data_IF_131303914828
#
_entry.id   IF_131303914828
#
_cell.length_a   1.000
_cell.length_b   1.000
_cell.length_c   1.000
_cell.angle_alpha   90.00
_cell.angle_beta   90.00
_cell.angle_gamma   90.00
#
_symmetry.space_group_name_H-M   'P 1'
#
loop_
_entity.id
_entity.type
_entity.pdbx_description
1 polymer ?
#
# COMPACT_ATOMS: atom_id res chain seq x y z
N UNK A 1 77.42 40.37 13.06
CA UNK A 1 77.22 38.62 13.24
C UNK A 1 75.81 38.74 14.13
N UNK A 2 74.59 38.26 13.43
CA UNK A 2 73.25 38.33 13.87
C UNK A 2 73.07 37.24 15.02
N UNK A 3 72.16 37.92 16.03
CA UNK A 3 70.95 37.33 16.76
C UNK A 3 69.88 37.48 16.28
N UNK A 4 68.84 37.07 15.81
CA UNK A 4 67.97 36.41 15.92
C UNK A 4 66.96 36.41 16.85
N UNK A 5 66.33 37.11 17.70
CA UNK A 5 65.18 37.32 18.51
C UNK A 5 63.34 37.14 18.17
N UNK A 6 62.66 36.35 18.45
CA UNK A 6 61.34 35.47 18.40
C UNK A 6 60.45 36.78 18.39
N UNK A 7 59.41 36.57 17.06
CA UNK A 7 57.94 37.03 17.53
C UNK A 7 56.94 35.83 17.61
N UNK A 8 56.48 35.70 18.53
CA UNK A 8 55.31 34.82 18.75
C UNK A 8 54.11 35.74 17.99
N UNK A 9 53.13 34.21 17.33
CA UNK A 9 52.02 35.23 16.87
C UNK A 9 51.14 34.34 17.87
N UNK A 10 49.65 35.33 18.50
CA UNK A 10 48.69 34.63 19.05
C UNK A 10 47.74 33.91 18.81
N UNK A 11 46.68 33.55 19.37
CA UNK A 11 45.94 32.45 19.20
C UNK A 11 44.24 32.86 18.64
N UNK A 12 44.11 31.98 17.45
CA UNK A 12 43.33 32.19 16.17
C UNK A 12 41.58 32.31 16.85
N UNK A 13 40.91 33.09 15.91
CA UNK A 13 39.43 33.96 16.25
C UNK A 13 38.52 32.90 15.98
N UNK A 14 38.86 31.20 15.69
CA UNK A 14 37.23 30.39 15.49
C UNK A 14 36.74 29.57 16.67
N UNK A 15 36.30 30.26 17.84
CA UNK A 15 35.74 29.54 18.98
C UNK A 15 34.52 30.50 19.13
N UNK A 16 34.02 31.44 19.16
CA UNK A 16 33.21 32.60 19.51
C UNK A 16 32.00 32.09 18.49
N UNK A 17 31.72 31.97 17.22
CA UNK A 17 30.92 32.09 16.42
C UNK A 17 29.50 30.43 16.98
N UNK A 18 30.14 29.48 17.06
CA UNK A 18 30.04 28.07 17.36
C UNK A 18 28.76 28.51 18.55
N UNK A 19 29.27 29.45 19.54
CA UNK A 19 27.92 29.40 20.48
C UNK A 19 26.90 30.26 20.71
N UNK A 20 27.21 31.14 19.55
CA UNK A 20 26.04 32.10 19.91
C UNK A 20 25.03 31.39 18.58
N UNK A 21 24.94 30.43 17.48
CA UNK A 21 24.00 29.82 17.18
C UNK A 21 23.41 29.24 17.56
N UNK A 22 23.83 28.32 18.61
CA UNK A 22 23.30 27.25 19.90
C UNK A 22 22.05 27.99 20.62
N UNK A 23 22.86 29.20 20.76
CA UNK A 23 21.60 30.09 21.98
C UNK A 23 20.32 31.22 20.74
N UNK A 24 20.64 31.43 19.41
CA UNK A 24 19.40 31.24 18.85
C UNK A 24 19.02 30.50 18.55
N UNK A 25 19.02 29.27 18.25
CA UNK A 25 18.34 27.82 18.57
C UNK A 25 17.40 27.86 19.70
N UNK A 26 17.55 28.38 20.51
CA UNK A 26 16.96 27.88 22.34
C UNK A 26 16.25 29.19 21.55
N UNK A 27 16.02 29.71 21.05
CA UNK A 27 15.57 31.75 21.08
C UNK A 27 14.23 31.49 20.21
N UNK A 28 15.17 30.59 19.17
CA UNK A 28 13.70 30.43 17.93
C UNK A 28 12.73 29.31 18.66
N UNK A 29 12.99 28.34 19.05
CA UNK A 29 12.40 27.23 19.53
C UNK A 29 11.49 27.77 21.01
N UNK A 30 11.83 28.45 21.68
CA UNK A 30 10.88 28.71 22.70
C UNK A 30 10.03 30.25 22.57
N UNK A 31 10.29 30.63 21.23
CA UNK A 31 9.35 31.73 20.58
C UNK A 31 8.08 30.72 19.97
N UNK A 32 8.90 29.71 18.82
CA UNK A 32 7.91 29.04 18.39
C UNK A 32 6.88 28.08 19.48
N UNK A 33 7.24 27.52 20.44
CA UNK A 33 6.53 27.25 21.62
C UNK A 33 5.64 28.21 22.07
N UNK A 34 6.33 29.32 22.82
CA UNK A 34 5.52 30.65 22.69
C UNK A 34 4.39 31.05 22.28
N UNK A 35 4.98 30.70 20.41
CA UNK A 35 3.52 31.21 19.40
C UNK A 35 2.53 30.04 19.33
N UNK A 36 3.26 29.14 19.72
CA UNK A 36 1.84 27.64 19.66
C UNK A 36 0.99 27.94 20.95
N UNK A 37 1.04 28.43 21.90
CA UNK A 37 0.68 28.44 23.09
C UNK A 37 0.02 29.61 22.93
N UNK A 38 0.35 30.87 22.32
CA UNK A 38 -0.49 31.94 21.97
C UNK A 38 -1.99 31.81 21.55
N UNK A 39 -1.81 31.17 19.95
CA UNK A 39 -2.87 30.76 19.64
C UNK A 39 -3.87 29.60 19.90
N UNK A 40 -4.34 29.30 21.29
CA UNK A 40 -5.55 28.59 21.71
C UNK A 40 -6.84 29.79 22.58
N UNK A 41 -6.39 30.92 22.79
CA UNK A 41 -7.04 32.23 23.28
C UNK A 41 -7.35 33.19 22.45
N UNK A 42 -8.00 33.47 21.46
CA UNK A 42 -8.95 34.20 20.90
C UNK A 42 -9.87 34.73 22.09
N UNK A 43 -10.01 36.04 22.67
CA UNK A 43 -10.73 36.73 23.79
C UNK A 43 -12.30 36.58 22.41
N UNK A 44 -13.25 36.48 23.56
CA UNK A 44 -14.31 36.13 23.19
C UNK A 44 -15.12 37.80 22.05
N UNK A 45 -15.25 37.66 20.95
CA UNK A 45 -15.80 38.25 20.40
C UNK A 45 -16.90 38.79 20.69
N UNK A 46 -17.54 40.13 21.30
CA UNK A 46 -18.63 40.61 21.66
C UNK A 46 -19.84 39.73 21.44
N UNK A 47 -20.89 40.17 22.85
CA UNK A 47 -22.23 39.92 22.77
C UNK A 47 -22.95 39.05 22.21
N UNK A 48 -22.38 37.73 21.12
CA UNK A 48 -23.26 37.21 20.38
C UNK A 48 -23.77 35.97 20.97
N UNK A 49 -24.22 35.25 21.03
CA UNK A 49 -25.01 34.19 22.09
C UNK A 49 -23.97 32.94 20.73
N UNK A 50 -23.14 32.34 21.25
CA UNK A 50 -22.71 30.93 20.88
C UNK A 50 -23.70 30.62 19.83
N UNK A 51 -23.31 30.14 18.56
CA UNK A 51 -24.59 29.27 17.60
C UNK A 51 -25.09 28.10 18.63
N UNK A 52 -24.07 27.31 19.31
CA UNK A 52 -24.98 26.08 19.61
C UNK A 52 -25.79 26.79 20.79
N UNK A 53 -25.80 27.56 21.30
CA UNK A 53 -26.90 28.30 22.38
C UNK A 53 -28.20 28.72 21.63
N UNK A 54 -28.01 29.29 20.61
CA UNK A 54 -29.56 29.40 19.77
C UNK A 54 -29.85 28.22 19.26
N UNK A 55 -29.12 27.06 19.02
CA UNK A 55 -29.29 25.85 18.74
C UNK A 55 -30.76 25.40 19.62
N UNK A 56 -29.81 25.16 20.56
CA UNK A 56 -30.45 24.19 21.75
C UNK A 56 -31.84 25.41 22.45
N UNK A 57 -31.94 26.77 22.09
CA UNK A 57 -33.20 27.68 22.14
C UNK A 57 -34.09 27.30 21.64
N UNK A 58 -33.64 27.13 20.09
CA UNK A 58 -34.94 26.46 19.08
C UNK A 58 -35.12 25.06 19.33
N UNK A 59 -34.22 24.61 19.85
CA UNK A 59 -34.54 22.61 19.89
C UNK A 59 -35.73 22.96 21.22
N UNK A 60 -35.42 23.42 22.40
CA UNK A 60 -35.94 23.59 23.33
C UNK A 60 -37.37 24.29 22.84
N UNK A 61 -37.66 25.05 22.25
CA UNK A 61 -39.03 25.61 21.73
C UNK A 61 -39.56 24.60 20.90
N UNK A 62 -38.85 23.82 19.66
CA UNK A 62 -39.93 23.17 18.66
C UNK A 62 -40.42 21.74 19.82
N UNK A 63 -39.39 21.50 20.75
CA UNK A 63 -40.02 20.20 21.97
C UNK A 63 -40.85 20.85 22.61
N UNK A 64 -40.81 22.19 23.22
CA UNK A 64 -42.04 22.45 24.28
C UNK A 64 -43.48 22.70 23.29
N UNK A 65 -43.44 23.36 21.78
CA UNK A 65 -44.23 22.87 21.14
C UNK A 65 -45.16 21.36 21.35
N UNK A 66 -44.63 20.41 21.07
CA UNK A 66 -44.87 19.08 20.88
C UNK A 66 -45.65 19.11 19.56
N UNK A 67 -45.22 19.86 18.29
CA UNK A 67 -46.75 19.78 16.94
C UNK A 67 -45.13 19.35 16.23
N UNK A 68 -46.08 18.72 14.77
CA UNK A 68 -45.31 19.52 13.44
C UNK A 68 -45.44 20.72 12.91
N UNK A 69 -44.10 21.38 12.55
CA UNK A 69 -44.07 22.11 11.75
C UNK A 69 -43.43 22.12 10.76
N UNK A 70 -44.09 23.38 9.43
CA UNK A 70 -43.10 23.19 8.18
C UNK A 70 -42.59 24.29 8.38
N UNK A 71 -41.45 24.38 7.43
CA UNK A 71 -40.09 25.65 7.47
C UNK A 71 -40.88 26.92 7.49
N UNK A 72 -41.80 27.02 6.83
CA UNK A 72 -42.37 28.64 6.53
C UNK A 72 -43.13 28.78 7.76
N UNK A 73 -43.49 27.55 9.20
CA UNK A 73 -43.84 28.16 10.24
C UNK A 73 -43.00 28.79 11.12
N UNK A 74 -41.61 27.50 11.51
CA UNK A 74 -40.60 28.18 11.67
C UNK A 74 -39.54 29.43 11.52
N UNK A 75 -39.99 29.52 10.10
CA UNK A 75 -39.09 31.02 9.47
C UNK A 75 -39.92 32.32 10.54
N UNK A 76 -41.49 31.78 10.70
CA UNK A 76 -42.25 32.61 11.09
C UNK A 76 -41.87 32.58 12.39
N UNK A 77 -41.66 31.82 13.80
CA UNK A 77 -41.88 31.50 15.10
C UNK A 77 -40.56 31.37 15.68
N UNK A 78 -39.37 30.87 15.42
CA UNK A 78 -38.00 30.80 15.33
C UNK A 78 -37.43 32.27 15.65
N UNK A 79 -37.64 32.97 14.34
CA UNK A 79 -36.83 34.66 15.39
C UNK A 79 -37.33 35.15 16.54
N UNK A 80 -38.70 35.66 16.45
CA UNK A 80 -39.17 35.77 17.92
C UNK A 80 -38.36 35.06 19.38
N UNK A 81 -38.16 33.93 19.23
CA UNK A 81 -37.45 32.80 20.26
C UNK A 81 -36.58 32.72 20.61
N UNK A 82 -35.32 32.75 19.48
CA UNK A 82 -34.22 32.87 19.03
C UNK A 82 -33.33 34.23 19.25
N UNK A 83 -34.20 35.00 18.34
CA UNK A 83 -33.44 36.64 18.32
C UNK A 83 -32.66 36.49 16.75
N UNK A 84 -33.15 35.42 16.12
CA UNK A 84 -32.52 34.87 14.57
C UNK A 84 -32.75 35.97 13.71
N UNK A 85 -32.37 36.13 12.43
CA UNK A 85 -32.98 36.48 11.06
C UNK A 85 -33.39 35.38 10.62
N UNK A 86 -34.98 35.48 9.81
CA UNK A 86 -35.02 34.64 9.28
C UNK A 86 -34.78 33.69 8.11
N UNK A 87 -33.70 34.53 7.56
CA UNK A 87 -32.27 33.99 6.55
C UNK A 87 -31.76 32.76 7.02
N UNK A 88 -31.39 33.09 8.56
CA UNK A 88 -30.48 32.23 9.68
C UNK A 88 -31.51 30.89 9.92
N UNK A 89 -32.80 30.68 9.94
CA UNK A 89 -33.63 29.79 10.40
C UNK A 89 -33.04 28.53 9.64
N UNK A 90 -33.14 28.16 8.32
CA UNK A 90 -32.63 27.51 7.45
C UNK A 90 -31.15 26.73 8.02
N UNK A 91 -30.33 27.39 7.81
CA UNK A 91 -28.83 26.94 8.79
C UNK A 91 -29.29 26.10 9.84
N UNK A 92 -29.64 27.09 11.31
CA UNK A 92 -30.21 26.03 12.25
C UNK A 92 -30.57 24.76 12.00
N UNK A 93 -31.76 24.67 11.26
CA UNK A 93 -32.21 23.32 11.43
C UNK A 93 -31.30 22.26 10.80
N UNK A 94 -30.47 22.73 9.70
CA UNK A 94 -29.93 21.82 9.30
C UNK A 94 -28.99 21.71 9.88
N UNK A 95 -28.11 22.55 10.77
CA UNK A 95 -27.46 21.74 12.05
C UNK A 95 -27.84 20.83 12.82
N UNK A 96 -28.81 21.66 13.16
CA UNK A 96 -29.68 20.45 14.43
C UNK A 96 -30.35 19.11 13.78
N UNK A 97 -30.51 18.72 12.21
CA UNK A 97 -31.35 17.52 11.45
C UNK A 97 -29.24 17.13 11.05
N UNK A 98 -27.75 17.54 10.71
CA UNK A 98 -26.88 16.91 11.48
C UNK A 98 -26.31 16.28 12.68
N UNK A 99 -26.60 16.78 13.62
CA UNK A 99 -26.57 16.59 15.05
C UNK A 99 -27.82 15.44 15.12
N UNK A 100 -28.82 14.86 14.45
CA UNK A 100 -30.01 14.23 14.28
C UNK A 100 -30.59 14.40 15.62
N UNK A 101 -31.20 15.27 16.13
CA UNK A 101 -31.89 16.46 17.49
C UNK A 101 -33.46 16.43 16.97
N UNK A 102 -33.41 17.01 15.66
CA UNK A 102 -34.63 17.23 14.98
C UNK A 102 -35.19 16.06 13.56
N UNK A 103 -36.03 16.00 13.87
CA UNK A 103 -36.57 14.76 12.43
C UNK A 103 -37.15 15.69 11.43
N UNK A 104 -36.71 15.24 10.29
CA UNK A 104 -36.95 15.38 9.18
C UNK A 104 -38.05 14.64 8.35
N UNK A 105 -39.42 14.66 7.84
CA UNK A 105 -39.85 13.81 7.00
C UNK A 105 -40.69 14.63 5.65
N UNK A 106 -40.83 14.16 4.43
CA UNK A 106 -41.35 14.29 3.76
C UNK A 106 -42.54 13.95 3.33
N UNK A 107 -43.83 14.79 3.40
CA UNK A 107 -44.96 14.41 3.38
C UNK A 107 -45.59 15.51 1.73
N UNK A 108 -45.89 14.51 0.46
CA UNK A 108 -46.14 15.08 -0.55
C UNK A 108 -45.04 15.99 -1.14
N UNK A 109 -45.30 17.21 -1.47
CA UNK A 109 -44.64 18.23 -1.69
C UNK A 109 -43.58 19.08 -0.84
N UNK A 110 -44.21 19.49 0.62
CA UNK A 110 -43.76 19.99 1.56
C UNK A 110 -42.51 19.18 2.70
N UNK A 111 -41.71 19.31 3.11
CA UNK A 111 -41.13 18.82 4.57
C UNK A 111 -40.93 19.42 6.16
N UNK A 112 -41.51 18.36 6.23
CA UNK A 112 -41.93 18.20 7.91
C UNK A 112 -41.14 18.34 8.90
N UNK A 113 -41.12 19.04 10.12
CA UNK A 113 -40.05 19.30 10.95
C UNK A 113 -40.73 18.88 12.47
N UNK A 114 -39.92 17.98 13.46
CA UNK A 114 -40.50 17.81 14.40
C UNK A 114 -39.40 17.22 15.54
N UNK A 115 -39.33 17.35 17.03
CA UNK A 115 -38.49 16.99 17.77
C UNK A 115 -39.55 16.68 19.06
N UNK A 116 -39.51 15.49 19.83
CA UNK A 116 -39.92 15.23 20.85
C UNK A 116 -38.93 14.65 21.89
N UNK A 117 -39.27 15.38 23.40
CA UNK A 117 -38.34 15.12 24.34
C UNK A 117 -38.58 13.98 24.93
N UNK A 118 -39.20 12.76 23.83
CA UNK A 118 -39.13 11.35 24.19
C UNK A 118 -37.91 10.99 23.46
N UNK A 119 -37.85 10.92 21.93
CA UNK A 119 -36.59 10.79 21.45
C UNK A 119 -35.51 10.89 22.03
N UNK A 120 -35.18 11.72 22.87
CA UNK A 120 -33.75 11.91 23.61
C UNK A 120 -33.62 10.91 24.62
N UNK A 121 -34.81 10.57 25.14
CA UNK A 121 -34.64 9.45 26.25
C UNK A 121 -34.38 8.03 24.99
N UNK A 122 -35.05 7.76 24.43
CA UNK A 122 -35.19 6.68 23.64
C UNK A 122 -33.78 6.38 23.04
N UNK A 123 -33.12 7.69 22.66
CA UNK A 123 -31.81 7.11 21.94
C UNK A 123 -30.55 7.19 22.76
N UNK A 124 -31.12 7.73 23.96
CA UNK A 124 -29.81 7.59 25.02
C UNK A 124 -29.72 5.99 25.53
N UNK A 125 -31.00 5.45 25.65
CA UNK A 125 -31.89 4.30 25.59
C UNK A 125 -30.91 3.16 24.53
N UNK A 126 -31.11 3.43 23.59
CA UNK A 126 -30.25 2.79 22.08
C UNK A 126 -29.17 2.42 22.21
N UNK A 127 -28.55 3.60 22.63
CA UNK A 127 -26.95 3.86 22.44
C UNK A 127 -26.27 3.03 23.82
N UNK A 128 -26.88 2.70 24.90
CA UNK A 128 -26.66 2.42 26.26
C UNK A 128 -26.97 0.59 26.16
N UNK A 129 -27.97 0.68 25.22
CA UNK A 129 -28.03 -1.01 24.88
C UNK A 129 -27.38 -1.36 24.24
N UNK A 130 -26.74 -0.55 23.00
CA UNK A 130 -26.01 -0.77 21.95
C UNK A 130 -24.44 -0.72 23.17
N UNK A 131 -24.20 -0.33 23.58
CA UNK A 131 -22.84 -0.21 24.50
C UNK A 131 -22.74 -1.82 25.23
N UNK A 132 -23.73 -1.61 25.96
CA UNK A 132 -23.98 -3.17 26.79
C UNK A 132 -24.00 -4.32 26.08
N UNK A 133 -24.37 -4.69 25.12
CA UNK A 133 -24.38 -5.53 23.66
C UNK A 133 -22.68 -5.24 23.70
N UNK A 134 -22.03 -4.49 23.03
CA UNK A 134 -20.62 -4.61 22.74
C UNK A 134 -20.34 -4.85 23.96
N UNK A 135 -19.95 -4.30 24.95
CA UNK A 135 -19.34 -4.92 26.05
C UNK A 135 -19.83 -6.62 26.42
N UNK A 136 -20.72 -6.68 26.80
CA UNK A 136 -21.17 -8.38 26.70
C UNK A 136 -20.16 -9.62 25.96
N UNK A 137 -20.02 -8.68 24.44
CA UNK A 137 -19.73 -9.74 23.25
C UNK A 137 -18.28 -9.27 23.67
N UNK A 138 -17.72 -8.21 23.88
CA UNK A 138 -16.08 -8.07 24.36
C UNK A 138 -15.73 -9.18 25.49
N UNK A 139 -16.32 -8.70 26.94
CA UNK A 139 -16.47 -9.57 27.97
C UNK A 139 -16.23 -11.21 26.82
N UNK A 140 -17.21 -12.04 26.65
CA UNK A 140 -16.75 -13.27 25.89
C UNK A 140 -15.74 -13.42 25.54
N UNK A 141 -15.48 -12.83 24.36
CA UNK A 141 -14.10 -13.15 23.62
C UNK A 141 -12.75 -13.03 24.57
N UNK A 142 -13.23 -12.01 25.69
CA UNK A 142 -11.82 -12.06 26.70
C UNK A 142 -11.71 -13.60 27.31
N UNK A 143 -13.34 -13.26 27.55
CA UNK A 143 -13.01 -15.16 28.62
C UNK A 143 -12.52 -16.04 27.29
N UNK A 144 -13.09 -16.22 26.40
CA UNK A 144 -12.92 -17.35 25.57
C UNK A 144 -11.09 -17.41 25.28
N UNK A 145 -10.74 -16.55 24.74
CA UNK A 145 -9.18 -16.20 24.70
C UNK A 145 -8.40 -15.83 25.97
N UNK A 146 -9.10 -15.91 27.32
CA UNK A 146 -8.34 -16.25 28.44
C UNK A 146 -8.40 -18.10 28.39
N UNK A 147 -9.38 -18.76 28.46
CA UNK A 147 -9.40 -19.97 28.07
C UNK A 147 -8.54 -21.00 27.25
N UNK A 148 -8.08 -20.05 26.18
CA UNK A 148 -7.46 -20.64 25.30
C UNK A 148 -6.09 -20.41 25.57
N UNK A 149 -5.83 -19.22 26.00
CA UNK A 149 -4.63 -18.99 26.53
C UNK A 149 -4.15 -20.24 28.23
N UNK A 150 -4.91 -20.25 28.78
CA UNK A 150 -4.73 -20.74 29.54
C UNK A 150 -4.79 -22.85 29.17
N UNK A 151 -5.57 -23.37 28.04
CA UNK A 151 -5.20 -24.53 27.90
C UNK A 151 -4.13 -24.62 26.72
N UNK A 152 -3.27 -23.79 25.90
CA UNK A 152 -2.41 -23.68 25.39
C UNK A 152 -0.95 -23.45 26.70
N UNK A 153 -1.40 -22.97 27.35
CA UNK A 153 -0.21 -23.20 28.66
C UNK A 153 -0.30 -24.33 29.81
N UNK A 154 -1.21 -25.39 30.01
CA UNK A 154 -1.50 -26.46 30.20
C UNK A 154 -1.08 -27.17 29.43
N UNK A 155 -1.43 -27.29 27.96
CA UNK A 155 -0.75 -28.79 27.33
C UNK A 155 1.18 -28.11 27.41
N UNK A 156 1.36 -26.66 27.03
CA UNK A 156 3.10 -26.44 26.82
C UNK A 156 3.65 -27.09 28.33
N UNK A 157 2.93 -26.76 29.81
CA UNK A 157 3.65 -27.42 30.52
C UNK A 157 3.08 -29.18 30.77
N UNK A 158 2.34 -29.82 30.30
CA UNK A 158 2.45 -31.24 29.89
C UNK A 158 3.39 -31.40 29.13
N UNK A 159 3.44 -30.72 27.81
CA UNK A 159 4.50 -30.96 26.89
C UNK A 159 6.09 -30.51 27.00
N UNK A 160 6.43 -30.18 28.17
CA UNK A 160 7.51 -29.66 28.68
C UNK A 160 7.92 -30.46 29.80
N UNK A 161 6.87 -30.65 30.71
CA UNK A 161 6.88 -31.93 31.82
C UNK A 161 7.69 -30.86 32.74
N UNK A 162 8.73 -31.91 33.75
CA UNK A 162 9.65 -30.91 34.89
C UNK A 162 11.04 -30.90 34.44
N UNK A 163 10.53 -30.27 33.02
CA UNK A 163 12.10 -29.26 32.50
C UNK A 163 12.39 -28.15 33.17
N UNK A 164 13.75 -28.05 33.51
CA UNK A 164 14.00 -26.61 33.77
C UNK A 164 14.16 -25.47 32.74
N UNK A 165 12.84 -24.44 33.46
CA UNK A 165 12.31 -23.19 32.34
C UNK A 165 13.68 -22.57 32.09
N UNK A 166 14.91 -22.82 32.47
CA UNK A 166 16.25 -22.20 31.74
C UNK A 166 16.22 -23.20 30.68
N UNK A 167 16.69 -24.65 30.99
CA UNK A 167 16.75 -24.95 29.76
C UNK A 167 16.08 -25.16 28.30
N UNK A 168 14.65 -24.84 28.64
CA UNK A 168 13.27 -24.55 27.32
C UNK A 168 13.78 -23.18 26.96
N UNK A 169 14.65 -21.94 27.73
CA UNK A 169 14.91 -21.19 27.30
C UNK A 169 15.86 -21.05 26.49
N UNK A 170 16.49 -21.61 26.57
CA UNK A 170 18.18 -22.06 26.04
C UNK A 170 17.44 -22.52 24.49
N UNK A 171 17.36 -23.87 24.90
CA UNK A 171 16.58 -24.40 23.32
C UNK A 171 15.67 -23.63 22.84
N UNK A 172 14.60 -23.02 23.13
CA UNK A 172 14.02 -22.41 22.28
C UNK A 172 14.45 -21.18 21.44
N UNK A 173 15.80 -20.00 22.52
CA UNK A 173 16.57 -19.32 21.88
C UNK A 173 17.30 -20.12 20.42
N UNK A 174 18.10 -20.85 20.80
CA UNK A 174 18.92 -21.89 19.63
C UNK A 174 17.79 -22.10 18.47
N UNK A 175 16.44 -22.47 18.68
CA UNK A 175 15.58 -22.79 17.88
C UNK A 175 15.34 -21.50 16.89
N UNK A 176 15.12 -20.35 17.44
CA UNK A 176 14.42 -18.80 16.99
C UNK A 176 15.77 -18.83 16.57
N UNK A 177 17.29 -18.89 16.57
CA UNK A 177 18.13 -18.66 16.03
C UNK A 177 18.45 -19.07 14.06
N UNK A 178 18.33 -20.92 14.92
CA UNK A 178 18.48 -21.66 13.57
C UNK A 178 17.18 -21.75 12.59
N UNK A 179 15.83 -20.72 12.83
CA UNK A 179 14.86 -20.72 12.23
C UNK A 179 15.10 -19.58 11.43
N UNK A 180 15.27 -18.24 11.74
CA UNK A 180 16.41 -17.08 11.58
C UNK A 180 17.19 -17.23 9.93
N UNK A 181 17.84 -18.11 10.60
CA UNK A 181 19.20 -18.79 9.60
C UNK A 181 18.49 -19.66 8.10
N UNK A 182 17.24 -20.14 8.76
CA UNK A 182 16.79 -20.89 7.31
C UNK A 182 16.09 -20.20 6.80
N UNK A 183 15.38 -18.90 7.89
CA UNK A 183 14.29 -18.03 6.57
C UNK A 183 15.81 -17.09 5.45
N UNK A 184 16.79 -16.48 5.74
CA UNK A 184 18.12 -16.22 5.56
C UNK A 184 18.51 -17.15 4.50
N UNK A 185 18.58 -18.71 4.49
CA UNK A 185 18.69 -19.43 3.34
C UNK A 185 17.67 -19.41 2.41
N UNK A 186 16.32 -19.58 2.88
CA UNK A 186 15.02 -19.61 1.85
C UNK A 186 14.95 -18.25 0.95
N UNK A 187 15.22 -17.20 1.68
CA UNK A 187 15.28 -15.86 0.14
C UNK A 187 16.29 -15.88 -0.59
N UNK A 188 17.58 -16.58 0.07
CA UNK A 188 19.05 -16.10 -0.85
C UNK A 188 18.39 -17.58 -1.94
N UNK A 189 17.90 -18.82 -1.80
CA UNK A 189 17.18 -19.83 -2.58
C UNK A 189 16.83 -19.02 -3.77
N UNK A 190 15.64 -18.61 -2.79
CA UNK A 190 14.23 -17.93 -4.16
C UNK A 190 15.05 -16.80 -4.79
N UNK A 191 16.21 -16.25 -4.15
CA UNK A 191 16.30 -15.02 -5.53
C UNK A 191 17.08 -15.52 -6.18
N UNK A 192 18.06 -17.07 -6.03
CA UNK A 192 18.66 -17.74 -6.62
C UNK A 192 18.09 -18.15 -8.18
N UNK A 193 16.57 -19.04 -7.86
CA UNK A 193 16.27 -19.73 -8.29
C UNK A 193 15.31 -18.40 -9.74
N UNK A 194 15.32 -17.20 -8.81
CA UNK A 194 14.51 -16.35 -9.68
C UNK A 194 15.35 -16.00 -11.28
N UNK A 195 17.04 -15.73 -10.41
CA UNK A 195 17.57 -15.26 -11.02
C UNK A 195 17.83 -16.33 -12.70
N UNK A 196 17.67 -17.53 -12.11
CA UNK A 196 18.31 -18.50 -13.10
C UNK A 196 16.48 -18.91 -13.81
N UNK A 197 15.34 -18.49 -13.75
CA UNK A 197 14.37 -18.72 -13.94
C UNK A 197 14.26 -17.44 -14.99
N UNK A 198 14.59 -16.27 -14.65
CA UNK A 198 14.78 -14.95 -15.79
C UNK A 198 15.92 -15.14 -16.77
N UNK A 199 17.14 -15.55 -16.46
CA UNK A 199 17.87 -15.63 -17.28
C UNK A 199 18.07 -17.09 -18.43
N UNK A 200 17.63 -18.04 -17.55
CA UNK A 200 17.98 -19.74 -18.47
C UNK A 200 17.02 -20.26 -19.58
N UNK A 201 15.82 -19.99 -18.91
CA UNK A 201 14.67 -20.36 -19.93
C UNK A 201 14.41 -19.72 -20.84
N UNK A 202 14.41 -18.14 -20.74
CA UNK A 202 14.40 -17.68 -22.28
C UNK A 202 15.66 -17.35 -22.83
N UNK A 203 16.45 -17.39 -22.70
CA UNK A 203 17.74 -17.77 -23.16
C UNK A 203 17.61 -18.73 -24.29
N UNK A 204 17.30 -20.04 -23.41
CA UNK A 204 17.34 -21.05 -24.28
C UNK A 204 16.63 -20.98 -25.19
N UNK A 205 15.51 -20.55 -24.61
CA UNK A 205 14.26 -20.54 -25.63
C UNK A 205 14.74 -19.77 -27.27
N UNK A 206 15.44 -18.62 -26.83
CA UNK A 206 15.77 -17.81 -28.37
C UNK A 206 16.73 -18.31 -29.11
N UNK A 207 18.26 -19.11 -28.25
CA UNK A 207 18.53 -19.73 -28.59
C UNK A 207 18.39 -21.03 -29.59
N UNK A 208 17.51 -22.20 -29.35
CA UNK A 208 16.82 -22.85 -29.72
C UNK A 208 15.96 -22.86 -31.17
N UNK A 209 15.04 -21.47 -30.86
CA UNK A 209 14.28 -20.70 -32.27
C UNK A 209 15.87 -20.18 -33.44
N UNK A 210 16.59 -19.43 -32.83
CA UNK A 210 18.15 -19.23 -33.73
C UNK A 210 18.32 -20.68 -34.42
N UNK A 211 18.89 -21.68 -33.13
CA UNK A 211 19.24 -23.17 -34.31
C UNK A 211 18.17 -23.31 -35.44
N UNK A 212 16.93 -23.40 -34.80
CA UNK A 212 15.38 -24.28 -36.00
C UNK A 212 15.24 -23.08 -36.71
N UNK A 213 16.07 -21.35 -37.37
CA UNK A 213 15.90 -20.69 -38.08
C UNK A 213 16.79 -21.57 -39.24
N UNK A 214 18.10 -21.38 -38.47
CA UNK A 214 19.66 -22.23 -39.42
C UNK A 214 19.17 -23.37 -40.48
N UNK A 215 18.08 -24.15 -39.26
CA UNK A 215 18.12 -25.97 -40.11
C UNK A 215 17.14 -25.30 -41.13
N UNK A 216 16.26 -24.47 -40.61
CA UNK A 216 15.42 -24.16 -42.09
C UNK A 216 15.95 -23.33 -43.30
N UNK A 217 16.95 -22.73 -42.97
CA UNK A 217 17.60 -21.81 -43.81
C UNK A 217 18.54 -22.79 -44.87
N UNK A 218 19.23 -24.02 -43.89
CA UNK A 218 19.49 -24.75 -44.41
C UNK A 218 19.51 -26.16 -45.44
N UNK A 219 17.92 -26.31 -44.66
CA UNK A 219 16.93 -27.24 -45.96
C UNK A 219 16.55 -26.41 -46.96
N UNK A 220 16.34 -25.05 -47.28
CA UNK A 220 15.76 -24.42 -48.40
C UNK A 220 16.94 -24.30 -49.30
N UNK A 221 18.33 -24.18 -48.66
CA UNK A 221 19.45 -24.33 -49.41
C UNK A 221 19.93 -25.41 -49.66
N UNK A 222 19.73 -26.70 -49.11
CA UNK A 222 19.75 -27.58 -49.86
C UNK A 222 19.03 -28.13 -51.13
N UNK A 223 17.36 -27.84 -50.84
CA UNK A 223 16.62 -28.13 -52.03
C UNK A 223 17.15 -27.11 -53.13
N UNK A 224 17.33 -25.88 -52.94
CA UNK A 224 17.73 -24.94 -53.85
C UNK A 224 19.17 -25.66 -54.70
N UNK A 225 20.11 -25.97 -53.86
CA UNK A 225 21.37 -26.65 -54.54
C UNK A 225 21.16 -28.13 -55.50
N UNK A 226 19.87 -28.87 -54.62
CA UNK A 226 19.51 -29.97 -55.47
C UNK A 226 18.66 -29.77 -56.86
N UNK A 227 18.00 -28.52 -56.81
CA UNK A 227 17.31 -27.78 -58.12
C UNK A 227 18.37 -27.61 -59.12
N UNK A 228 19.43 -26.79 -58.66
CA UNK A 228 20.80 -26.32 -59.87
C UNK A 228 21.11 -27.93 -59.97
N UNK A 229 21.77 -28.44 -59.39
CA UNK A 229 22.94 -29.59 -59.48
C UNK A 229 21.25 -30.60 -60.89
N UNK A 230 20.16 -30.41 -60.38
CA UNK A 230 19.30 -31.57 -61.68
C UNK A 230 19.62 -30.74 -63.24
N UNK A 231 19.48 -28.76 -62.66
CA UNK A 231 19.45 -28.34 -63.69
C UNK A 231 20.85 -28.49 -64.75
N UNK A 232 21.89 -28.44 -63.77
CA UNK A 232 23.06 -28.85 -64.61
C UNK A 232 23.41 -30.24 -65.33
N UNK A 233 22.95 -31.37 -64.82
CA UNK A 233 22.86 -32.62 -64.69
C UNK A 233 22.05 -32.73 -66.59
N UNK A 234 20.94 -31.93 -66.89
CA UNK A 234 20.11 -31.58 -67.99
C UNK A 234 20.85 -31.02 -68.89
N UNK A 235 21.47 -29.72 -68.77
CA UNK A 235 22.50 -28.99 -69.34
C UNK A 235 23.74 -29.66 -69.94
N UNK A 236 24.19 -30.38 -69.35
CA UNK A 236 25.72 -31.45 -69.64
C UNK A 236 24.79 -32.94 -70.60
N UNK A 237 23.80 -32.72 -70.71
CA UNK A 237 22.94 -33.68 -71.59
C UNK A 237 23.30 -35.22 -71.13
N UNK A 238 23.14 -35.31 -69.68
CA UNK A 238 23.02 -36.47 -68.90
C UNK A 238 24.71 -37.19 -69.09
N UNK A 239 25.64 -36.29 -69.22
CA UNK A 239 27.02 -36.53 -69.06
C UNK A 239 27.69 -36.45 -67.41
N UNK A 240 27.08 -37.91 -67.09
CA UNK A 240 28.09 -37.55 -64.95
C UNK A 240 29.39 -37.18 -65.23
N UNK A 241 30.26 -37.61 -65.79
CA UNK A 241 31.97 -36.87 -65.39
C UNK A 241 32.24 -35.91 -66.05
N UNK A 242 31.13 -34.76 -66.53
CA UNK A 242 31.14 -33.75 -66.86
C UNK A 242 30.48 -32.89 -65.75
N UNK A 243 29.27 -33.29 -65.09
CA UNK A 243 28.61 -33.26 -63.90
C UNK A 243 29.30 -32.62 -62.25
N UNK A 244 30.12 -34.22 -62.31
CA UNK A 244 31.01 -34.66 -61.75
C UNK A 244 32.33 -33.60 -61.20
N UNK A 245 33.09 -33.78 -62.30
CA UNK A 245 34.05 -32.52 -62.52
C UNK A 245 33.55 -31.06 -62.08
N UNK A 246 32.36 -30.39 -62.55
CA UNK A 246 31.79 -29.26 -61.81
C UNK A 246 31.77 -29.33 -60.59
N UNK A 247 31.50 -30.24 -59.90
CA UNK A 247 30.60 -30.57 -58.60
C UNK A 247 31.94 -30.68 -57.65
N UNK A 248 33.09 -31.09 -58.27
CA UNK A 248 34.40 -31.00 -57.34
C UNK A 248 35.22 -29.65 -57.52
N UNK A 249 34.86 -29.00 -58.49
CA UNK A 249 35.49 -27.67 -58.68
C UNK A 249 34.81 -26.95 -57.75
N UNK A 250 33.52 -26.90 -57.51
CA UNK A 250 32.81 -25.92 -56.90
C UNK A 250 32.70 -25.91 -55.15
N UNK A 251 32.69 -27.66 -54.61
CA UNK A 251 32.49 -27.73 -53.17
C UNK A 251 33.98 -28.47 -52.81
N UNK A 252 34.64 -27.87 -53.45
CA UNK A 252 36.23 -28.83 -53.18
C UNK A 252 36.51 -30.67 -53.56
N UNK A 253 38.20 -30.86 -53.17
CA UNK A 253 38.39 -32.26 -53.89
C UNK A 253 37.85 -32.87 -52.91
N UNK A 254 37.92 -32.79 -51.14
CA UNK A 254 36.97 -33.67 -50.16
C UNK A 254 35.38 -33.71 -50.62
N UNK A 255 34.47 -33.54 -51.79
CA UNK A 255 32.90 -33.67 -51.46
C UNK A 255 32.78 -34.72 -52.04
N UNK A 256 32.37 -35.80 -50.98
CA UNK A 256 31.61 -36.83 -51.52
C UNK A 256 30.71 -36.72 -51.59
N UNK A 257 30.14 -37.83 -52.90
CA UNK A 257 28.31 -37.67 -53.15
C UNK A 257 27.75 -38.78 -52.24
N UNK A 258 27.53 -38.39 -50.95
CA UNK A 258 26.55 -39.28 -49.94
C UNK A 258 25.41 -39.66 -50.49
N UNK A 259 24.81 -38.89 -51.20
CA UNK A 259 23.62 -38.93 -52.35
C UNK A 259 23.32 -39.98 -53.54
N UNK A 260 23.90 -41.01 -53.00
CA UNK A 260 24.02 -41.78 -54.19
C UNK A 260 22.33 -42.10 -54.64
N UNK A 261 21.61 -41.35 -55.20
CA UNK A 261 20.03 -41.18 -55.81
C UNK A 261 19.97 -42.60 -56.49
N UNK A 262 20.47 -44.26 -56.37
CA UNK A 262 19.95 -45.09 -56.79
C UNK A 262 18.47 -45.56 -56.38
N UNK A 263 17.47 -44.59 -56.79
CA UNK A 263 16.34 -45.06 -56.89
C UNK A 263 16.01 -46.64 -57.33
N UNK A 264 15.85 -47.58 -56.58
CA UNK A 264 15.54 -48.77 -57.31
C UNK A 264 14.17 -48.55 -58.13
N UNK A 265 14.46 -48.66 -59.51
CA UNK A 265 13.10 -48.62 -60.38
C UNK A 265 12.74 -49.80 -60.26
N UNK A 266 11.65 -50.54 -59.99
CA UNK A 266 11.14 -51.87 -60.44
C UNK A 266 10.53 -52.22 -61.78
#
# INVERSE_FOLDING_TARGET
MAQTISFAPGPTYYSFYVVSWRKWLIYLSLLKVAWLTDNRTQPPRSKAVPPEVKQKMILDHIRSTCTCHTLKDLEKMLPSVASINGIQVKDFITGLLNENKICMEKIGSNNWYWSFPSDEKRERKNVQERLLRDLNRLTKTVEQLEDEVQKKQARAKEEEGTRDPMDIEIERRSLMEQKAELFIEIEQLQTQKTAFEDNGVSKIKQKTEEINNWKREIDIWEDNISIMEQYLYKLAGGDRGLVEAIKKLCYGDDYEDDHDMSEPQC
#
